data_IF_576727020072
#
_entry.id   IF_576727020072
#
_cell.length_a   1.000
_cell.length_b   1.000
_cell.length_c   1.000
_cell.angle_alpha   90.00
_cell.angle_beta   90.00
_cell.angle_gamma   90.00
#
_symmetry.space_group_name_H-M   'P 1'
#
loop_
_entity.id
_entity.type
_entity.pdbx_description
1 polymer ?
#
# COMPACT_ATOMS: atom_id res chain seq x y z
N UNK A 1 53.17 -8.84 8.92
CA UNK A 1 52.16 -7.65 8.42
C UNK A 1 52.11 -7.70 7.49
N UNK A 2 52.56 -7.63 6.24
CA UNK A 2 52.52 -7.50 4.80
C UNK A 2 50.97 -8.38 4.28
N UNK A 3 50.90 -9.85 4.78
CA UNK A 3 50.54 -10.14 4.44
C UNK A 3 48.63 -10.45 5.20
N UNK A 4 49.31 -10.07 6.89
CA UNK A 4 47.96 -10.15 7.55
C UNK A 4 47.18 -8.67 6.81
N UNK A 5 47.79 -7.67 6.59
CA UNK A 5 47.09 -6.56 5.77
C UNK A 5 46.30 -6.90 4.88
N UNK A 6 46.97 -7.78 3.28
CA UNK A 6 46.61 -8.08 2.35
C UNK A 6 45.54 -8.86 2.73
N UNK A 7 44.92 -9.96 3.65
CA UNK A 7 44.02 -10.72 3.85
C UNK A 7 43.07 -9.89 4.47
N UNK A 8 43.20 -8.87 5.21
CA UNK A 8 42.19 -7.79 5.22
C UNK A 8 41.47 -7.66 4.32
N UNK A 9 42.35 -6.41 3.79
CA UNK A 9 42.11 -5.75 2.29
C UNK A 9 41.05 -6.45 1.31
N UNK A 10 41.94 -8.13 1.32
CA UNK A 10 40.72 -9.06 0.33
C UNK A 10 39.22 -9.26 1.03
N UNK A 11 39.49 -9.66 2.53
CA UNK A 11 38.19 -9.76 2.89
C UNK A 11 37.09 -8.47 3.15
N UNK A 12 37.64 -7.60 2.93
CA UNK A 12 37.24 -5.86 2.57
C UNK A 12 36.10 -6.00 1.63
N UNK A 13 37.62 -6.38 0.44
CA UNK A 13 36.63 -5.90 -1.30
C UNK A 13 35.74 -7.44 -1.47
N UNK A 14 35.99 -8.30 -0.66
CA UNK A 14 34.59 -9.76 -0.84
C UNK A 14 33.34 -9.14 -0.44
N UNK A 15 33.60 -8.60 1.13
CA UNK A 15 32.14 -7.89 1.64
C UNK A 15 31.84 -6.88 0.75
N UNK A 16 32.17 -5.95 0.11
CA UNK A 16 32.13 -4.96 -0.84
C UNK A 16 31.34 -5.89 -2.00
N UNK A 17 31.72 -6.70 -2.81
CA UNK A 17 30.96 -7.64 -3.81
C UNK A 17 30.24 -8.76 -3.29
N UNK A 18 29.75 -8.74 -1.98
CA UNK A 18 28.41 -10.01 -2.14
C UNK A 18 27.82 -9.63 -2.09
N UNK A 19 27.29 -10.06 -3.75
CA UNK A 19 25.64 -9.87 -4.77
C UNK A 19 24.45 -9.34 -3.01
N UNK A 20 24.32 -8.31 -3.34
CA UNK A 20 22.80 -8.07 -1.99
C UNK A 20 21.62 -8.90 -2.72
N UNK A 21 22.08 -9.85 -2.36
CA UNK A 21 20.37 -10.57 -2.75
C UNK A 21 19.09 -9.57 -2.33
N UNK A 22 18.38 -8.87 -3.60
CA UNK A 22 17.30 -8.37 -3.04
C UNK A 22 16.00 -9.06 -2.77
N UNK A 23 15.28 -9.22 -1.90
CA UNK A 23 14.23 -9.76 -0.98
C UNK A 23 13.18 -9.94 -2.35
N UNK A 24 12.23 -11.17 -1.43
CA UNK A 24 10.87 -11.42 -3.12
C UNK A 24 9.65 -10.19 -2.02
N UNK A 25 9.42 -9.60 -2.89
CA UNK A 25 8.24 -8.41 -2.28
C UNK A 25 6.74 -8.99 -2.88
N UNK A 26 5.98 -9.39 -2.08
CA UNK A 26 4.40 -9.51 -2.51
C UNK A 26 3.70 -7.64 -2.58
N UNK A 27 3.00 -7.79 -3.45
CA UNK A 27 2.25 -6.37 -3.08
C UNK A 27 1.03 -6.33 -3.96
N UNK A 28 0.04 -5.60 -3.01
CA UNK A 28 -1.24 -4.96 -3.15
C UNK A 28 -1.47 -4.11 -3.86
N UNK A 29 -1.49 -3.81 -4.63
CA UNK A 29 -1.94 -2.58 -5.61
C UNK A 29 -3.24 -2.41 -5.48
N UNK A 30 -3.12 -0.90 -5.01
CA UNK A 30 -4.40 0.01 -5.24
C UNK A 30 -5.04 -0.14 -7.11
N UNK A 31 -6.08 0.32 -7.37
CA UNK A 31 -6.55 0.54 -8.55
C UNK A 31 -6.18 2.08 -8.87
N UNK A 32 -5.63 2.59 -10.71
CA UNK A 32 -5.68 3.68 -11.15
C UNK A 32 -4.59 4.80 -10.83
N UNK A 33 -4.61 5.43 -10.17
CA UNK A 33 -3.46 6.32 -9.76
C UNK A 33 -2.55 5.37 -8.73
N UNK A 34 -3.82 4.99 -7.78
CA UNK A 34 -3.15 4.07 -6.95
C UNK A 34 -2.11 2.97 -7.73
N UNK A 35 -2.36 2.44 -8.52
CA UNK A 35 -1.53 1.84 -9.50
C UNK A 35 -0.03 2.43 -10.04
N UNK A 36 -0.39 3.51 -10.18
CA UNK A 36 1.18 4.50 -10.68
C UNK A 36 2.05 4.36 -9.76
N UNK A 37 1.37 5.12 -7.88
CA UNK A 37 2.33 5.54 -7.01
C UNK A 37 2.92 3.94 -6.62
N UNK A 38 2.04 2.62 -6.53
CA UNK A 38 2.64 1.56 -6.32
C UNK A 38 4.03 0.87 -7.17
N UNK A 39 3.85 1.13 -8.88
CA UNK A 39 4.47 1.15 -9.43
C UNK A 39 5.85 1.75 -9.92
N UNK A 40 5.81 2.85 -9.10
CA UNK A 40 6.86 3.69 -9.19
C UNK A 40 7.95 2.75 -8.27
N UNK A 41 7.38 2.68 -7.16
CA UNK A 41 8.22 1.58 -6.02
C UNK A 41 8.28 0.30 -6.21
N UNK A 42 7.96 -0.13 -7.49
CA UNK A 42 8.14 -1.41 -7.84
C UNK A 42 9.17 -1.08 -8.68
N UNK A 43 9.36 -0.53 -9.45
CA UNK A 43 10.34 0.01 -10.44
C UNK A 43 11.43 0.16 -9.93
N UNK A 44 11.73 0.56 -8.59
CA UNK A 44 12.69 0.92 -7.80
C UNK A 44 13.45 -0.27 -7.41
N UNK A 45 12.29 -1.15 -7.07
CA UNK A 45 12.52 -2.06 -5.75
C UNK A 45 13.47 -3.19 -7.26
N UNK A 46 12.77 -3.44 -8.17
CA UNK A 46 13.44 -4.05 -9.33
C UNK A 46 14.89 -3.90 -10.23
N UNK A 47 14.88 -2.41 -10.07
CA UNK A 47 16.12 -1.43 -10.25
C UNK A 47 17.45 -1.80 -9.08
N UNK A 48 16.47 -2.23 -7.96
CA UNK A 48 17.90 -2.87 -6.65
C UNK A 48 17.93 -4.30 -6.67
N UNK A 49 17.65 -5.18 -7.60
CA UNK A 49 17.68 -6.34 -7.60
C UNK A 49 16.63 -7.39 -6.79
N UNK A 50 15.39 -6.82 -6.68
CA UNK A 50 14.71 -7.19 -5.48
C UNK A 50 12.96 -8.01 -6.79
N UNK A 51 12.86 -9.24 -6.66
CA UNK A 51 11.96 -9.25 -7.18
C UNK A 51 10.34 -9.26 -6.74
N UNK A 52 9.34 -8.71 -7.73
CA UNK A 52 8.43 -8.42 -7.09
C UNK A 52 7.39 -9.22 -7.93
N UNK A 53 6.09 -9.38 -7.11
CA UNK A 53 5.12 -10.35 -7.41
C UNK A 53 3.87 -9.44 -6.93
N UNK A 54 2.91 -9.31 -8.01
CA UNK A 54 1.70 -8.49 -8.09
C UNK A 54 0.34 -8.92 -7.61
N UNK A 55 -0.12 -9.56 -6.63
CA UNK A 55 -0.99 -10.11 -6.46
C UNK A 55 -2.57 -9.18 -6.86
N UNK A 56 -3.46 -9.30 -7.87
CA UNK A 56 -4.51 -9.01 -8.65
C UNK A 56 -5.15 -9.76 -9.21
N UNK A 57 -6.81 -8.92 -8.96
CA UNK A 57 -7.87 -9.69 -8.85
C UNK A 57 -7.99 -9.52 -10.80
N UNK A 58 -8.33 -10.71 -11.58
CA UNK A 58 -9.04 -10.77 -13.19
C UNK A 58 -9.80 -10.01 -13.47
N UNK A 59 -10.40 -9.10 -13.17
CA UNK A 59 -11.27 -7.77 -13.64
C UNK A 59 -10.50 -6.56 -13.34
N UNK A 60 -9.40 -6.43 -12.81
CA UNK A 60 -8.94 -5.14 -12.77
C UNK A 60 -8.99 -4.13 -13.84
N UNK A 61 -9.38 -2.65 -13.31
CA UNK A 61 -9.20 -2.02 -14.28
C UNK A 61 -8.15 -1.32 -14.98
N UNK A 62 -7.08 -1.51 -14.28
CA UNK A 62 -5.57 -0.52 -14.25
C UNK A 62 -4.73 -1.53 -14.08
N UNK A 63 -4.54 -2.69 -13.57
CA UNK A 63 -3.46 -3.86 -13.47
C UNK A 63 -3.37 -4.34 -14.94
N UNK A 64 -2.75 -4.03 -16.66
CA UNK A 64 -3.21 -5.02 -17.25
C UNK A 64 -1.35 -5.87 -16.92
N UNK A 65 -1.69 -7.24 -16.76
CA UNK A 65 -1.04 -8.34 -16.62
C UNK A 65 -0.54 -8.82 -17.63
N UNK A 66 -1.75 -9.07 -18.55
CA UNK A 66 -0.76 -9.51 -19.78
C UNK A 66 -0.08 -8.40 -20.90
N UNK A 67 0.23 -7.34 -20.64
CA UNK A 67 1.36 -6.37 -21.45
C UNK A 67 2.38 -6.82 -21.31
N UNK A 68 3.26 -7.35 -22.19
CA UNK A 68 4.65 -7.46 -22.43
C UNK A 68 5.49 -6.63 -21.44
N UNK A 69 5.32 -5.33 -21.40
CA UNK A 69 6.28 -4.35 -21.01
C UNK A 69 6.21 -4.76 -18.89
N UNK A 70 5.12 -4.93 -18.18
CA UNK A 70 5.01 -4.96 -16.75
C UNK A 70 4.72 -6.66 -16.62
N UNK A 71 4.49 -7.36 -17.41
CA UNK A 71 4.73 -9.08 -17.80
C UNK A 71 6.32 -8.76 -17.74
N UNK A 72 6.94 -8.34 -18.15
CA UNK A 72 8.60 -8.23 -18.67
C UNK A 72 9.15 -8.29 -17.04
N UNK A 73 9.07 -7.26 -16.11
CA UNK A 73 9.86 -6.64 -15.02
C UNK A 73 8.84 -7.24 -13.86
N UNK A 74 7.92 -7.87 -13.98
CA UNK A 74 6.98 -8.30 -12.28
C UNK A 74 6.16 -9.04 -12.78
N UNK A 75 6.58 -10.15 -11.84
CA UNK A 75 5.48 -11.31 -11.66
C UNK A 75 3.78 -11.09 -11.18
N UNK A 76 2.83 -11.86 -12.15
CA UNK A 76 1.58 -11.49 -11.70
C UNK A 76 0.81 -12.53 -10.83
N UNK A 77 0.26 -12.94 -10.03
CA UNK A 77 -0.79 -13.71 -9.24
C UNK A 77 -2.45 -13.35 -9.86
N UNK A 78 -3.12 -14.17 -10.39
CA UNK A 78 -3.97 -13.31 -10.74
C UNK A 78 -5.24 -14.25 -10.05
N UNK A 79 -5.68 -13.60 -9.39
CA UNK A 79 -7.18 -14.25 -8.84
C UNK A 79 -8.73 -13.62 -9.04
N UNK A 80 -9.55 -14.95 -8.90
CA UNK A 80 -10.84 -14.41 -9.67
C UNK A 80 -11.95 -14.04 -8.24
N UNK A 81 -12.45 -12.58 -8.88
CA UNK A 81 -13.48 -12.31 -7.55
C UNK A 81 -14.95 -12.05 -8.22
N UNK A 82 -15.90 -13.27 -7.30
CA UNK A 82 -16.90 -12.85 -7.75
C UNK A 82 -17.69 -11.45 -8.07
N UNK A 83 -18.39 -11.30 -8.64
CA UNK A 83 -19.04 -10.02 -9.29
C UNK A 83 -18.38 -9.11 -9.72
N UNK A 84 -16.89 -8.95 -9.97
CA UNK A 84 -15.94 -7.91 -10.30
C UNK A 84 -16.85 -6.85 -11.34
N UNK A 85 -17.77 -7.22 -12.24
CA UNK A 85 -18.08 -6.59 -13.58
C UNK A 85 -19.39 -5.50 -12.80
N UNK A 86 -19.89 -6.55 -11.86
CA UNK A 86 -21.15 -5.63 -10.96
C UNK A 86 -20.80 -4.50 -10.17
N UNK A 87 -19.22 -4.54 -9.73
CA UNK A 87 -18.55 -3.81 -8.63
C UNK A 87 -18.25 -2.38 -10.30
N UNK A 88 -18.00 -2.50 -10.76
CA UNK A 88 -17.32 -1.95 -12.55
C UNK A 88 -18.44 -0.78 -12.76
N UNK A 89 -19.16 -1.57 -12.66
CA UNK A 89 -20.64 -0.77 -13.06
C UNK A 89 -20.90 -0.15 -11.51
N UNK A 90 -21.18 -0.51 -10.75
CA UNK A 90 -21.50 -0.01 -9.56
C UNK A 90 -20.50 1.63 -9.50
N UNK A 91 -19.26 1.75 -9.47
CA UNK A 91 -18.22 2.43 -9.62
C UNK A 91 -18.92 3.68 -10.91
N UNK A 92 -19.28 3.13 -12.00
CA UNK A 92 -19.43 4.18 -13.31
C UNK A 92 -20.71 4.98 -12.98
N UNK A 93 -21.67 4.11 -12.05
CA UNK A 93 -22.78 5.29 -11.50
C UNK A 93 -22.56 5.95 -10.69
N UNK A 94 -21.35 5.62 -10.01
CA UNK A 94 -21.11 6.59 -8.45
C UNK A 94 -20.30 7.79 -8.83
N UNK A 95 -20.98 8.72 -10.37
CA UNK A 95 -19.69 9.57 -10.70
C UNK A 95 -19.86 10.65 -9.80
N UNK A 96 -18.50 11.27 -8.88
CA UNK A 96 -19.09 12.59 -8.69
C UNK A 96 -18.73 12.92 -7.22
N UNK A 97 -17.98 13.76 -6.29
CA UNK A 97 -17.87 14.25 -5.01
C UNK A 97 -19.01 14.10 -4.12
N UNK A 98 -20.13 14.32 -4.19
CA UNK A 98 -21.74 14.33 -3.80
C UNK A 98 -22.15 12.88 -3.06
N UNK A 99 -21.57 11.94 -3.70
CA UNK A 99 -21.86 10.56 -3.61
C UNK A 99 -20.65 10.05 -2.35
N UNK A 100 -19.54 10.50 -1.94
CA UNK A 100 -17.99 9.89 -1.75
C UNK A 100 -18.80 9.01 -0.17
N UNK A 101 -19.58 9.04 0.39
CA UNK A 101 -19.91 7.83 1.31
C UNK A 101 -20.71 6.49 0.56
N UNK A 102 -21.04 6.73 -0.49
CA UNK A 102 -21.67 5.08 -0.60
C UNK A 102 -20.77 4.90 -1.82
N UNK A 103 -19.40 5.80 -2.52
CA UNK A 103 -18.53 5.08 -3.52
C UNK A 103 -17.35 4.12 -2.39
N UNK A 104 -17.17 4.87 -1.00
CA UNK A 104 -16.15 4.33 -0.08
C UNK A 104 -17.23 3.09 0.61
N UNK A 105 -18.70 2.92 0.80
CA UNK A 105 -19.58 1.45 1.12
C UNK A 105 -19.19 0.94 0.22
N UNK A 106 -20.10 0.94 -1.11
CA UNK A 106 -19.21 0.07 -2.02
C UNK A 106 -17.65 -0.38 -2.15
N UNK A 107 -16.58 0.52 -2.67
CA UNK A 107 -15.23 0.42 -2.23
C UNK A 107 -15.63 -1.23 -1.39
N UNK A 108 -15.64 -0.47 0.00
CA UNK A 108 -15.35 -1.80 1.58
C UNK A 108 -15.87 -3.08 1.07
N UNK A 109 -17.53 -3.09 0.37
CA UNK A 109 -17.96 -4.29 0.53
C UNK A 109 -17.56 -4.92 -0.71
N UNK A 110 -16.58 -4.34 -1.59
CA UNK A 110 -15.44 -5.07 -2.89
C UNK A 110 -14.38 -5.70 -1.98
N UNK A 111 -14.02 -4.88 -1.33
CA UNK A 111 -12.81 -5.00 -0.71
C UNK A 111 -12.62 -6.29 0.40
N UNK A 112 -14.24 -6.32 0.85
CA UNK A 112 -14.27 -7.65 1.58
C UNK A 112 -14.82 -9.07 0.91
N UNK A 113 -15.59 -9.17 -0.24
CA UNK A 113 -15.44 -10.21 -1.25
C UNK A 113 -14.20 -10.45 -1.86
N UNK A 114 -13.40 -9.49 -2.32
CA UNK A 114 -11.89 -10.13 -2.64
C UNK A 114 -10.94 -10.27 -1.15
N UNK A 115 -10.98 -10.06 -0.37
CA UNK A 115 -10.45 -10.41 0.79
C UNK A 115 -10.75 -12.22 0.80
N UNK A 116 -12.51 -12.79 1.21
CA UNK A 116 -12.88 -13.78 1.32
C UNK A 116 -12.46 -14.69 0.41
N UNK A 117 -12.46 -14.33 -1.06
CA UNK A 117 -11.68 -15.01 -2.72
C UNK A 117 -10.67 -15.19 -2.50
N UNK A 118 -9.45 -14.77 -1.53
CA UNK A 118 -7.76 -14.92 -0.83
C UNK A 118 -7.84 -15.38 -0.25
N UNK A 119 -8.16 -15.17 0.93
CA UNK A 119 -8.25 -16.15 2.03
C UNK A 119 -8.60 -17.84 2.13
N UNK A 120 -9.91 -17.65 1.03
CA UNK A 120 -10.32 -18.89 0.91
C UNK A 120 -10.09 -20.05 0.08
N UNK A 121 -9.39 -19.22 -0.67
CA UNK A 121 -8.81 -20.47 -1.72
C UNK A 121 -7.34 -20.47 -1.55
N UNK A 122 -7.25 -22.20 -0.70
CA UNK A 122 -6.90 -22.89 -0.43
C UNK A 122 -5.16 -22.98 -1.29
N UNK A 123 -5.74 -22.98 -2.86
CA UNK A 123 -4.49 -23.25 -3.69
C UNK A 123 -3.75 -21.71 -3.84
N UNK A 124 -4.47 -21.09 -3.72
CA UNK A 124 -3.40 -19.47 -4.00
C UNK A 124 -2.82 -19.57 -2.34
N UNK A 125 -3.24 -19.59 -1.38
CA UNK A 125 -2.96 -19.68 -0.29
C UNK A 125 -1.63 -20.22 0.43
N UNK A 126 -1.77 -21.91 -0.50
CA UNK A 126 -0.88 -22.13 -0.47
C UNK A 126 0.36 -21.56 -1.40
N UNK A 127 0.32 -21.50 -2.61
CA UNK A 127 1.18 -20.80 -3.54
C UNK A 127 2.03 -19.79 -2.95
N UNK A 128 1.35 -18.44 -2.17
CA UNK A 128 1.31 -17.29 -1.37
C UNK A 128 2.55 -17.98 -0.30
N UNK A 129 2.46 -19.03 0.00
CA UNK A 129 3.44 -19.60 1.38
C UNK A 129 4.50 -20.01 0.39
N UNK A 130 4.43 -20.74 -0.18
CA UNK A 130 5.47 -21.75 -1.04
C UNK A 130 6.27 -20.52 -1.73
N UNK A 131 6.03 -19.31 -2.30
CA UNK A 131 6.82 -18.32 -3.10
C UNK A 131 7.83 -17.51 -1.78
N UNK A 132 7.94 -17.83 -0.22
CA UNK A 132 8.53 -17.81 0.61
C UNK A 132 9.14 -16.23 -0.17
N UNK A 133 8.02 -15.35 0.33
CA UNK A 133 8.02 -13.81 0.21
C UNK A 133 8.99 -12.80 1.54
N UNK A 134 9.31 -12.19 1.17
CA UNK A 134 10.34 -11.45 2.36
C UNK A 134 9.32 -9.91 2.78
N UNK A 135 8.87 -9.69 2.51
CA UNK A 135 8.15 -8.09 2.34
C UNK A 135 6.61 -8.41 1.73
N UNK A 136 5.73 -7.82 2.45
CA UNK A 136 4.17 -7.42 1.65
C UNK A 136 4.35 -5.84 1.61
N UNK A 137 3.71 -5.46 0.35
CA UNK A 137 3.72 -4.12 -0.06
C UNK A 137 2.46 -3.87 0.18
N UNK A 138 1.52 -3.47 0.66
CA UNK A 138 0.06 -2.56 0.55
C UNK A 138 -0.23 -1.31 0.30
N UNK A 139 -1.08 -1.19 -0.43
CA UNK A 139 -2.26 -0.17 -0.53
C UNK A 139 -3.29 0.21 -0.02
N UNK A 140 -3.24 0.57 1.19
CA UNK A 140 -4.27 0.50 2.22
C UNK A 140 -5.62 0.80 1.96
N UNK A 141 -5.63 1.23 0.38
CA UNK A 141 -6.71 1.55 -0.34
C UNK A 141 -7.68 0.40 -0.89
N UNK A 142 -7.06 -1.12 -0.57
CA UNK A 142 -7.29 -2.41 -1.10
C UNK A 142 -6.95 -3.08 0.03
N UNK A 143 -7.89 -3.88 0.34
CA UNK A 143 -7.88 -4.69 2.07
C UNK A 143 -7.60 -6.06 1.94
N UNK A 144 -7.40 -6.91 2.67
CA UNK A 144 -6.77 -8.05 3.02
C UNK A 144 -5.07 -8.11 3.02
N UNK A 145 -4.58 -7.37 2.29
CA UNK A 145 -3.02 -7.73 2.22
C UNK A 145 -2.62 -7.06 3.92
N UNK A 146 -2.82 -6.90 4.66
CA UNK A 146 -2.57 -6.53 6.36
C UNK A 146 -2.50 -8.45 6.82
N UNK A 147 -4.07 -8.33 6.60
CA UNK A 147 -4.57 -10.17 7.39
C UNK A 147 -3.72 -11.12 6.30
N UNK A 148 -3.20 -11.16 5.04
CA UNK A 148 -2.67 -11.90 4.50
C UNK A 148 -1.38 -12.20 5.01
N UNK A 149 -0.16 -10.92 5.55
CA UNK A 149 0.37 -10.73 5.73
C UNK A 149 0.91 -11.19 7.00
N UNK A 150 0.19 -11.31 7.95
CA UNK A 150 -0.18 -11.86 9.52
C UNK A 150 -0.26 -12.85 9.02
N UNK A 151 -1.04 -13.66 8.30
CA UNK A 151 -0.97 -15.00 8.19
C UNK A 151 0.10 -15.76 7.55
N UNK A 152 0.89 -14.81 6.96
CA UNK A 152 2.07 -15.85 6.17
C UNK A 152 3.32 -15.35 7.21
N UNK A 153 2.75 -14.38 7.92
CA UNK A 153 3.97 -14.17 9.21
C UNK A 153 5.22 -13.27 8.59
N UNK A 154 4.51 -12.33 7.72
CA UNK A 154 5.73 -11.55 6.96
C UNK A 154 5.36 -10.01 7.04
N UNK A 155 6.30 -9.08 7.67
CA UNK A 155 6.73 -7.92 7.90
C UNK A 155 6.01 -6.97 6.35
N UNK A 156 5.22 -5.87 7.35
CA UNK A 156 3.72 -5.37 6.23
C UNK A 156 4.35 -3.56 6.09
N UNK A 157 4.50 -3.27 4.47
CA UNK A 157 4.93 -1.81 4.95
C UNK A 157 3.42 -2.08 3.90
N UNK A 158 2.94 -0.21 4.53
CA UNK A 158 1.94 0.06 3.96
C UNK A 158 2.30 1.61 3.23
N UNK A 159 2.11 1.82 1.91
CA UNK A 159 2.54 2.94 0.99
C UNK A 159 0.94 3.73 0.47
N UNK A 160 0.89 4.76 1.04
CA UNK A 160 -0.42 5.72 0.99
C UNK A 160 0.11 7.40 -0.26
N UNK A 161 -0.28 7.66 -0.98
CA UNK A 161 0.31 8.94 -1.34
C UNK A 161 -0.50 10.17 -0.53
N UNK A 162 -1.67 9.95 -0.31
CA UNK A 162 -3.15 11.05 0.36
C UNK A 162 -3.81 9.59 1.01
N UNK A 163 -4.76 9.93 1.74
CA UNK A 163 -5.93 9.86 2.33
C UNK A 163 -6.58 10.94 2.17
N UNK A 164 -8.14 11.22 2.01
CA UNK A 164 -9.07 12.40 2.20
C UNK A 164 -8.65 12.96 3.70
N UNK A 165 -8.41 13.86 3.47
CA UNK A 165 -7.92 14.80 5.01
C UNK A 165 -6.94 14.53 5.71
N UNK A 166 -5.80 13.40 5.02
CA UNK A 166 -4.90 12.94 5.59
C UNK A 166 -5.40 12.01 7.10
N UNK A 167 -6.45 11.65 7.00
CA UNK A 167 -6.53 10.98 7.95
C UNK A 167 -6.26 9.62 8.19
N UNK A 168 -6.12 8.74 7.50
CA UNK A 168 -5.35 7.47 7.75
C UNK A 168 -4.03 7.36 7.65
N UNK A 169 -2.78 8.61 7.54
CA UNK A 169 -2.00 9.14 8.23
C UNK A 169 -1.21 9.17 9.37
N UNK A 170 -2.93 9.72 9.87
CA UNK A 170 -2.65 10.49 11.15
C UNK A 170 -3.01 9.30 12.54
N UNK A 171 -4.24 8.62 11.58
CA UNK A 171 -4.74 7.61 12.52
C UNK A 171 -3.86 6.31 12.79
N UNK A 172 -3.35 5.85 11.68
CA UNK A 172 -3.15 4.55 11.02
C UNK A 172 -1.53 4.95 10.70
N UNK A 173 -1.29 5.35 10.51
CA UNK A 173 0.21 5.44 10.44
C UNK A 173 0.77 6.38 11.42
N UNK A 174 0.45 6.79 12.34
CA UNK A 174 1.07 7.66 13.52
C UNK A 174 1.70 9.02 13.18
N UNK A 175 1.39 9.12 11.58
CA UNK A 175 2.54 10.55 11.06
C UNK A 175 1.69 11.91 11.55
N UNK A 176 2.23 12.38 12.39
CA UNK A 176 1.78 13.74 12.66
C UNK A 176 1.66 14.99 11.31
N UNK A 177 0.56 15.38 11.41
CA UNK A 177 0.22 16.42 10.25
C UNK A 177 -0.68 17.48 11.07
N UNK A 178 -0.03 18.33 11.19
CA UNK A 178 -0.14 19.71 12.02
C UNK A 178 -1.16 20.75 10.75
N UNK A 179 -2.36 21.07 10.51
CA UNK A 179 -2.94 21.79 9.32
C UNK A 179 -2.60 22.64 9.20
N UNK A 180 -1.60 23.85 10.53
CA UNK A 180 -1.26 24.57 10.44
C UNK A 180 0.08 24.95 9.87
N UNK A 181 0.40 24.14 9.30
CA UNK A 181 1.87 23.47 8.34
C UNK A 181 1.52 22.42 7.16
N UNK A 182 0.83 21.18 7.60
CA UNK A 182 0.53 20.24 6.72
C UNK A 182 -0.75 20.22 6.23
N UNK A 183 -0.71 21.02 4.81
CA UNK A 183 -2.77 21.14 4.64
C UNK A 183 -2.95 20.08 4.21
N UNK A 184 -4.24 19.50 4.82
CA UNK A 184 -4.87 18.30 4.24
C UNK A 184 -5.05 18.19 2.94
N UNK A 185 -5.02 17.37 2.46
CA UNK A 185 -5.41 16.86 1.22
C UNK A 185 -7.19 16.62 0.46
N UNK A 186 -7.85 17.48 -0.51
CA UNK A 186 -6.40 17.58 -1.51
C UNK A 186 -6.60 19.35 -1.90
N UNK A 187 -6.04 19.72 -0.58
CA UNK A 187 -5.65 21.16 -0.59
C UNK A 187 -4.65 21.57 -1.27
N UNK A 188 -4.61 22.54 -2.48
CA UNK A 188 -3.32 22.50 -3.00
C UNK A 188 -2.00 23.54 -2.41
N UNK A 189 -1.62 23.58 -1.22
CA UNK A 189 -1.07 24.15 -0.45
C UNK A 189 0.01 23.40 -0.14
N UNK A 190 1.29 23.96 -0.14
CA UNK A 190 2.29 23.69 0.87
C UNK A 190 2.68 24.26 2.11
N UNK A 191 3.46 23.77 2.80
CA UNK A 191 4.17 24.12 3.85
C UNK A 191 4.36 25.74 4.23
N UNK A 192 4.54 26.39 3.12
CA UNK A 192 4.52 27.72 2.87
C UNK A 192 3.06 28.65 3.03
N UNK A 193 2.39 28.72 3.61
CA UNK A 193 0.70 29.05 3.88
C UNK A 193 0.51 30.60 3.85
N UNK A 194 -0.14 31.51 3.42
CA UNK A 194 -0.47 33.05 4.64
C UNK A 194 -1.73 32.59 5.66
N UNK A 195 -1.90 33.33 6.16
CA UNK A 195 -2.85 33.43 7.52
C UNK A 195 -4.13 33.01 7.06
N UNK A 196 -4.70 33.11 5.54
CA UNK A 196 -5.93 32.84 5.36
C UNK A 196 -5.80 30.88 5.18
N UNK A 197 -4.59 30.90 4.30
CA UNK A 197 -4.55 29.80 3.74
C UNK A 197 -4.51 28.71 4.84
N UNK A 198 -4.12 29.13 5.88
CA UNK A 198 -3.58 28.17 7.30
C UNK A 198 -5.03 28.11 8.01
N UNK A 199 -5.64 29.25 7.79
CA UNK A 199 -7.10 29.09 8.35
C UNK A 199 -7.98 28.24 7.98
N UNK A 200 -8.01 28.47 6.29
CA UNK A 200 -8.93 27.16 5.03
C UNK A 200 -8.31 26.01 5.83
N UNK A 201 -6.91 25.88 5.85
CA UNK A 201 -6.47 24.36 6.09
C UNK A 201 -7.03 23.57 6.93
N UNK A 202 -6.78 24.98 8.18
CA UNK A 202 -7.06 24.26 9.85
C UNK A 202 -8.90 23.77 9.51
N UNK A 203 -9.38 24.69 8.94
CA UNK A 203 -11.40 24.22 8.38
C UNK A 203 -11.36 23.09 7.97
N UNK A 204 -10.51 22.69 7.00
CA UNK A 204 -10.62 21.66 6.18
C UNK A 204 -10.43 20.40 7.16
N UNK A 205 -9.50 20.55 7.58
CA UNK A 205 -8.92 19.60 8.61
C UNK A 205 -9.69 19.15 9.62
N UNK A 206 -10.75 19.92 10.29
CA UNK A 206 -11.69 20.05 11.01
C UNK A 206 -12.92 19.40 10.61
N UNK A 207 -13.63 19.76 9.40
CA UNK A 207 -14.14 19.50 8.80
C UNK A 207 -13.84 17.55 8.47
N UNK A 208 -13.22 17.40 7.39
CA UNK A 208 -12.68 15.86 6.93
C UNK A 208 -12.68 15.10 8.54
N UNK A 209 -12.34 15.61 9.61
CA UNK A 209 -12.22 14.87 10.79
C UNK A 209 -13.71 14.16 11.44
N UNK A 210 -14.60 15.64 10.80
CA UNK A 210 -15.86 15.15 11.49
C UNK A 210 -16.68 14.12 10.70
N UNK A 211 -16.44 14.47 9.31
CA UNK A 211 -17.30 13.63 8.07
C UNK A 211 -16.47 12.07 8.10
N UNK A 212 -15.13 11.84 8.12
CA UNK A 212 -14.44 11.15 8.13
C UNK A 212 -13.97 9.96 9.11
N UNK A 213 -13.53 10.68 9.78
CA UNK A 213 -13.20 10.07 11.15
C UNK A 213 -13.80 8.59 12.08
N UNK A 214 -14.97 8.58 11.36
CA UNK A 214 -16.26 7.82 12.04
C UNK A 214 -16.07 6.60 10.87
N UNK A 215 -15.64 6.73 9.70
CA UNK A 215 -15.58 5.69 8.54
C UNK A 215 -14.00 5.39 8.89
N UNK A 216 -13.22 6.06 9.10
CA UNK A 216 -11.50 5.50 9.08
C UNK A 216 -11.41 4.81 10.37
N UNK A 217 -12.22 5.07 10.98
CA UNK A 217 -11.75 4.62 12.39
C UNK A 217 -12.25 3.35 12.66
N UNK A 218 -13.07 2.29 11.69
CA UNK A 218 -12.99 1.17 11.55
C UNK A 218 -11.94 0.53 11.16
N UNK A 219 -11.49 1.40 9.98
CA UNK A 219 -10.36 0.94 9.47
C UNK A 219 -9.01 1.10 10.40
N UNK A 220 -8.65 1.94 10.54
CA UNK A 220 -7.47 1.50 11.76
C UNK A 220 -7.58 0.83 12.97
N UNK A 221 -9.08 0.87 13.32
CA UNK A 221 -9.05 -0.37 14.43
C UNK A 221 -8.64 -2.10 13.92
N UNK A 222 -8.73 -2.38 12.51
CA UNK A 222 -8.27 -3.85 12.23
C UNK A 222 -6.27 -3.45 12.06
N UNK A 223 -5.44 -2.58 11.41
CA UNK A 223 -4.10 -2.10 11.97
C UNK A 223 -3.82 -2.22 13.59
N UNK A 224 -4.62 -1.83 14.18
CA UNK A 224 -4.42 -2.38 15.38
C UNK A 224 -3.51 -3.54 16.16
N UNK A 225 -2.83 -4.28 15.41
CA UNK A 225 -2.46 -6.14 15.75
C UNK A 225 -1.17 -5.36 16.13
N UNK A 226 -0.57 -5.38 17.41
CA UNK A 226 0.04 -4.84 18.02
C UNK A 226 1.79 -5.38 18.17
N UNK A 227 1.46 -6.12 16.99
CA UNK A 227 3.08 -6.49 15.83
C UNK A 227 3.48 -5.93 14.87
N UNK A 228 2.61 -5.34 14.25
CA UNK A 228 2.18 -4.58 12.84
C UNK A 228 3.52 -3.33 12.54
N UNK A 229 3.60 -2.47 13.68
CA UNK A 229 4.81 -1.36 14.01
C UNK A 229 5.04 -1.44 15.50
N UNK A 230 5.99 -1.89 15.84
CA UNK A 230 7.19 -1.93 16.99
C UNK A 230 7.43 -0.31 17.12
N UNK A 231 6.72 0.72 17.98
CA UNK A 231 7.36 1.65 17.81
C UNK A 231 8.20 1.69 18.88
N UNK A 232 9.35 2.76 18.38
CA UNK A 232 10.85 1.96 18.94
C UNK A 232 10.48 2.52 20.17
N UNK A 233 10.58 1.69 21.66
CA UNK A 233 10.38 1.95 22.85
C UNK A 233 11.69 2.87 23.34
N UNK A 234 11.47 4.38 24.01
CA UNK A 234 12.54 5.06 24.63
C UNK A 234 13.51 4.52 25.01
#
# INVERSE_FOLDING_TARGET
>A
NVSVSLYHLSLLLLCMSSPAFGGHVLVFPGEYSHWLNARTIMDELVRRNHSVTVLVADASPSVSYNNSRDAAKFNFLVFKVATAHEYLLSLTHIQGLKYGVLYYVVTQNFGLKQCDAILKNQQLMATLRDAAFDAVLLDPMIMCGDLVADVLGLPLVISLRFSQGGVMERHCGHVPAPPSFVPPPPLPYSDLMTFTERLTSVMTYVTTCWVHTPLYFYLCGVFHTPNVFPVPKP
#
